data_IF_027043223036
#
_entry.id   IF_027043223036
#
_cell.length_a   1.000
_cell.length_b   1.000
_cell.length_c   1.000
_cell.angle_alpha   90.00
_cell.angle_beta   90.00
_cell.angle_gamma   90.00
#
_symmetry.space_group_name_H-M   'P 1'
#
loop_
_entity.id
_entity.type
_entity.pdbx_description
1 polymer ?
#
# COMPACT_ATOMS: atom_id res chain seq x y z
N UNK A 1 -34.46 23.10 -31.95
CA UNK A 1 -32.76 22.17 -31.58
C UNK A 1 -32.61 21.83 -32.77
N UNK A 2 -31.19 21.45 -33.04
CA UNK A 2 -30.34 20.67 -34.26
C UNK A 2 -30.28 19.39 -33.24
N UNK A 3 -30.49 18.48 -34.55
CA UNK A 3 -30.41 17.11 -33.97
C UNK A 3 -29.16 16.13 -33.11
N UNK A 4 -28.38 17.05 -33.08
CA UNK A 4 -27.34 16.71 -31.87
C UNK A 4 -27.48 17.37 -30.49
N UNK A 5 -28.54 18.99 -30.65
CA UNK A 5 -28.66 19.19 -29.15
C UNK A 5 -30.09 18.22 -28.90
N UNK A 6 -30.89 17.73 -29.40
CA UNK A 6 -31.62 16.74 -28.60
C UNK A 6 -31.13 15.30 -28.45
N UNK A 7 -30.52 14.55 -29.15
CA UNK A 7 -29.64 13.80 -28.72
C UNK A 7 -28.61 13.55 -27.28
N UNK A 8 -28.28 14.64 -27.16
CA UNK A 8 -27.60 15.15 -25.78
C UNK A 8 -28.72 15.18 -24.69
N UNK A 9 -30.13 16.13 -24.76
CA UNK A 9 -31.06 16.52 -23.80
C UNK A 9 -31.61 14.98 -23.63
N UNK A 10 -31.72 14.34 -25.01
CA UNK A 10 -32.42 12.50 -24.30
C UNK A 10 -31.31 11.92 -23.27
N UNK A 11 -29.80 12.24 -23.20
CA UNK A 11 -28.89 11.45 -22.93
C UNK A 11 -28.83 11.98 -21.25
N UNK A 12 -29.23 13.15 -20.97
CA UNK A 12 -29.26 14.18 -19.51
C UNK A 12 -30.43 13.82 -19.14
N UNK A 13 -31.64 13.44 -19.87
CA UNK A 13 -32.62 13.31 -18.96
C UNK A 13 -32.45 11.49 -18.20
N UNK A 14 -31.88 10.62 -19.31
CA UNK A 14 -31.85 9.69 -18.55
C UNK A 14 -30.67 9.50 -17.46
N UNK A 15 -29.82 9.84 -17.67
CA UNK A 15 -28.80 10.48 -16.45
C UNK A 15 -29.51 10.91 -15.19
N UNK A 16 -30.54 11.39 -15.23
CA UNK A 16 -31.11 12.26 -14.36
C UNK A 16 -31.88 11.19 -12.81
N UNK A 17 -31.44 11.48 -11.86
CA UNK A 17 -31.96 10.48 -10.54
C UNK A 17 -33.00 11.06 -10.64
N UNK A 18 -34.07 10.25 -10.06
CA UNK A 18 -35.43 9.99 -9.51
C UNK A 18 -35.22 10.29 -7.80
N UNK A 19 -35.55 11.37 -7.54
CA UNK A 19 -35.17 11.74 -6.35
C UNK A 19 -36.42 10.78 -5.25
N UNK A 20 -37.68 10.86 -5.92
CA UNK A 20 -38.68 10.36 -5.11
C UNK A 20 -38.44 8.62 -4.77
N UNK A 21 -37.86 7.55 -5.68
CA UNK A 21 -37.65 6.76 -5.87
C UNK A 21 -36.53 6.27 -4.94
N UNK A 22 -34.86 7.06 -4.74
CA UNK A 22 -34.15 7.09 -4.41
C UNK A 22 -34.22 6.96 -2.70
N UNK A 23 -35.15 8.13 -2.02
CA UNK A 23 -35.50 7.89 -0.98
C UNK A 23 -36.45 6.90 -0.11
N UNK A 24 -37.30 6.61 -1.23
CA UNK A 24 -38.05 5.23 -1.08
C UNK A 24 -37.54 4.16 -1.25
N UNK A 25 -36.42 3.80 -2.31
CA UNK A 25 -36.15 2.42 -2.25
C UNK A 25 -34.41 2.72 -2.29
N UNK A 26 -33.82 3.30 -1.16
CA UNK A 26 -32.23 3.70 -1.14
C UNK A 26 -31.06 2.43 -1.36
N UNK A 27 -30.23 2.83 -2.47
CA UNK A 27 -29.10 1.60 -2.88
C UNK A 27 -28.78 1.26 -1.90
N UNK A 28 -28.26 0.08 -1.81
CA UNK A 28 -27.07 -0.64 -1.54
C UNK A 28 -26.15 -0.13 -0.22
N UNK A 29 -25.73 -0.51 0.86
CA UNK A 29 -24.18 -0.43 1.11
C UNK A 29 -23.40 -0.13 0.40
N UNK A 30 -22.52 0.82 0.30
CA UNK A 30 -21.38 1.15 -0.74
C UNK A 30 -20.60 -0.31 -0.40
N UNK A 31 -20.40 -1.03 -1.28
CA UNK A 31 -19.13 -2.62 -1.60
C UNK A 31 -17.69 -1.88 -2.22
N UNK A 32 -16.53 -2.51 -1.65
CA UNK A 32 -15.34 -2.06 -1.79
C UNK A 32 -14.88 -3.58 -2.57
N UNK A 33 -14.23 -3.11 -3.59
CA UNK A 33 -13.19 -4.93 -4.25
C UNK A 33 -12.00 -5.09 -3.31
N UNK A 34 -11.06 -4.50 -2.86
CA UNK A 34 -10.33 -4.20 -1.67
C UNK A 34 -9.57 -2.86 -1.17
N UNK A 35 -9.74 -2.71 0.39
CA UNK A 35 -9.76 -2.04 1.06
C UNK A 35 -10.70 -1.26 0.86
N UNK A 36 -10.90 0.31 0.77
CA UNK A 36 -11.73 1.08 0.60
C UNK A 36 -11.79 1.35 -0.79
N UNK A 37 -11.22 0.58 -1.82
CA UNK A 37 -10.80 0.60 -3.56
C UNK A 37 -13.08 0.15 -3.66
N UNK A 38 -13.60 1.11 -4.43
CA UNK A 38 -14.92 1.52 -4.33
C UNK A 38 -15.24 0.15 -5.34
N UNK A 39 -16.33 -0.61 -5.88
CA UNK A 39 -17.04 -1.45 -6.44
C UNK A 39 -18.26 -0.52 -7.15
N UNK A 40 -17.52 0.51 -7.70
CA UNK A 40 -18.45 1.84 -8.89
C UNK A 40 -17.61 2.16 -10.04
N UNK A 41 -18.46 1.67 -11.09
CA UNK A 41 -18.26 1.91 -12.70
C UNK A 41 -17.40 3.42 -12.04
N UNK A 42 -16.38 3.77 -13.19
CA UNK A 42 -15.64 5.01 -13.18
C UNK A 42 -14.82 5.39 -12.44
N UNK A 43 -14.48 4.39 -11.45
CA UNK A 43 -13.36 5.09 -9.64
C UNK A 43 -12.26 4.21 -10.43
N UNK A 44 -11.69 5.12 -10.13
CA UNK A 44 -9.98 4.19 -9.50
C UNK A 44 -9.03 4.58 -8.20
N UNK A 45 -8.32 3.57 -7.85
CA UNK A 45 -7.28 3.66 -6.94
C UNK A 45 -5.74 4.10 -7.07
N UNK A 46 -5.31 4.34 -6.27
CA UNK A 46 -3.40 4.64 -6.16
C UNK A 46 -3.16 4.01 -4.99
N UNK A 47 -1.89 3.31 -5.43
CA UNK A 47 -0.64 3.09 -4.79
C UNK A 47 0.21 3.44 -4.79
N UNK A 48 0.46 4.59 -3.68
CA UNK A 48 1.85 5.56 -3.99
C UNK A 48 2.84 5.36 -3.25
N UNK A 49 4.15 5.60 -3.42
CA UNK A 49 5.21 6.05 -2.62
C UNK A 49 6.73 5.53 -3.53
N UNK A 50 7.51 5.84 -3.10
CA UNK A 50 8.95 6.35 -3.32
C UNK A 50 9.35 4.36 -4.14
N UNK A 51 10.63 4.73 -4.76
CA UNK A 51 11.28 3.53 -5.45
C UNK A 51 11.51 3.16 -3.85
N UNK A 52 11.46 1.29 -4.37
CA UNK A 52 11.63 0.37 -2.71
C UNK A 52 10.61 0.40 -1.66
N UNK A 53 9.56 1.48 -1.94
CA UNK A 53 8.71 1.25 -1.23
C UNK A 53 7.89 -0.36 -0.99
N UNK A 54 7.93 -1.15 -1.68
CA UNK A 54 7.35 -2.39 -2.10
C UNK A 54 6.01 -2.00 -2.40
N UNK A 55 5.61 -1.11 -3.12
CA UNK A 55 4.20 -1.32 -4.18
C UNK A 55 3.64 -2.17 -4.61
N UNK A 56 4.78 -2.76 -5.69
CA UNK A 56 4.92 -3.92 -6.79
C UNK A 56 4.31 -5.05 -5.73
N UNK A 57 4.79 -5.60 -4.90
CA UNK A 57 4.94 -6.50 -3.72
C UNK A 57 3.04 -6.07 -2.83
N UNK A 58 2.71 -5.14 -3.14
CA UNK A 58 1.49 -5.10 -2.29
C UNK A 58 0.48 -5.03 -3.25
N UNK A 59 0.68 -4.64 -4.74
CA UNK A 59 0.06 -5.06 -5.98
C UNK A 59 -0.14 -6.44 -6.40
N UNK A 60 0.69 -6.74 -6.07
CA UNK A 60 0.57 -8.77 -6.36
C UNK A 60 0.06 -9.58 -4.97
N UNK A 61 0.02 -8.85 -3.62
CA UNK A 61 -0.47 -9.13 -2.71
C UNK A 61 -2.29 -9.50 -2.84
N UNK A 62 -2.77 -7.90 -3.18
CA UNK A 62 -4.29 -7.61 -3.65
C UNK A 62 -4.65 -8.22 -4.83
N UNK A 63 -3.54 -8.75 -6.08
CA UNK A 63 -4.17 -9.05 -7.07
C UNK A 63 -4.33 -10.62 -7.17
N UNK A 64 -3.86 -11.42 -6.05
CA UNK A 64 -4.18 -12.64 -5.67
C UNK A 64 -4.84 -13.08 -4.68
N UNK A 65 -5.14 -11.60 -3.83
CA UNK A 65 -6.48 -11.71 -3.01
C UNK A 65 -7.89 -11.44 -3.31
N UNK A 66 -7.71 -10.95 -4.18
CA UNK A 66 -9.37 -10.45 -5.34
C UNK A 66 -9.09 -11.85 -6.21
N UNK A 67 -8.23 -12.59 -6.75
CA UNK A 67 -8.50 -13.63 -7.30
C UNK A 67 -8.95 -14.83 -6.70
N UNK A 68 -8.26 -15.11 -5.53
CA UNK A 68 -8.52 -16.10 -4.23
C UNK A 68 -9.98 -16.08 -3.56
N UNK A 69 -10.62 -14.48 -3.67
CA UNK A 69 -11.50 -14.15 -2.38
C UNK A 69 -11.19 -14.99 -0.85
N UNK A 70 -9.57 -13.92 -0.88
CA UNK A 70 -9.10 -13.97 0.39
C UNK A 70 -8.78 -12.56 0.84
N UNK A 71 -8.57 -12.61 2.50
CA UNK A 71 -7.54 -11.12 3.08
C UNK A 71 -6.30 -11.09 2.47
N UNK A 72 -6.14 -10.11 2.15
CA UNK A 72 -4.87 -9.11 1.65
C UNK A 72 -3.35 -9.51 2.97
N UNK A 73 -3.20 -10.03 2.45
CA UNK A 73 -1.49 -9.72 2.88
C UNK A 73 -1.59 -10.42 4.59
N UNK A 74 -1.89 -11.78 4.45
CA UNK A 74 -2.31 -12.36 6.34
C UNK A 74 -0.80 -12.47 6.84
N UNK A 75 -0.79 -12.25 8.01
CA UNK A 75 0.42 -12.38 8.54
C UNK A 75 0.83 -13.71 9.35
N UNK A 76 1.21 -13.75 9.73
CA UNK A 76 1.84 -15.29 10.55
C UNK A 76 0.78 -15.38 12.14
N UNK A 77 0.45 -14.65 12.45
CA UNK A 77 -0.78 -14.16 13.71
C UNK A 77 -2.29 -14.35 13.25
N UNK A 78 -2.31 -14.36 11.85
CA UNK A 78 -3.80 -14.69 11.30
C UNK A 78 -4.35 -12.95 11.22
N UNK A 79 -3.78 -11.86 11.29
CA UNK A 79 -3.92 -10.55 11.16
C UNK A 79 -3.85 -10.05 9.60
N UNK A 80 -4.83 -9.42 9.04
CA UNK A 80 -4.87 -9.08 7.53
C UNK A 80 -4.78 -7.60 7.09
N UNK A 81 -4.18 -7.17 6.39
CA UNK A 81 -4.15 -5.71 5.96
C UNK A 81 -5.89 -4.94 5.23
N UNK A 82 -5.87 -5.81 4.45
CA UNK A 82 -7.58 -5.75 4.30
C UNK A 82 -8.04 -7.23 3.79
N UNK A 83 -9.87 -6.84 3.63
CA UNK A 83 -10.85 -8.34 3.36
C UNK A 83 -10.52 -7.83 2.20
N UNK A 84 -10.62 -9.28 0.89
CA UNK A 84 -11.22 -8.88 -0.44
C UNK A 84 -12.77 -9.74 -0.23
N UNK A 85 -13.43 -9.28 -0.45
CA UNK A 85 -14.82 -9.45 0.00
C UNK A 85 -15.50 -10.42 -1.32
N UNK A 86 -15.24 -10.28 -2.27
CA UNK A 86 -15.66 -11.46 -3.39
C UNK A 86 -14.22 -11.65 -4.23
N UNK A 87 -14.57 -12.65 -4.92
CA UNK A 87 -14.05 -13.33 -5.47
C UNK A 87 -14.00 -13.13 -7.06
N UNK A 88 -13.20 -12.51 -7.22
CA UNK A 88 -13.10 -12.34 -9.39
C UNK A 88 -11.68 -12.13 -9.91
N UNK A 89 -12.07 -12.26 -11.19
CA UNK A 89 -10.48 -11.91 -12.62
C UNK A 89 -10.41 -11.26 -11.93
N UNK A 90 -8.77 -10.91 -12.37
CA UNK A 90 -7.73 -10.00 -12.19
C UNK A 90 -6.68 -9.99 -13.15
N UNK A 91 -6.65 -8.20 -13.67
CA UNK A 91 -6.08 -8.57 -14.71
C UNK A 91 -4.48 -7.25 -14.35
N UNK A 92 -3.52 -7.96 -14.17
CA UNK A 92 -1.93 -7.19 -13.53
C UNK A 92 -1.36 -7.15 -14.66
N UNK A 93 -0.93 -5.46 -15.16
CA UNK A 93 -0.09 -5.61 -15.92
C UNK A 93 0.97 -4.73 -15.54
N UNK A 94 2.32 -5.80 -15.91
CA UNK A 94 3.57 -5.37 -15.32
C UNK A 94 4.96 -4.68 -16.17
N UNK A 95 5.18 -3.55 -15.83
CA UNK A 95 5.99 -3.43 -17.27
C UNK A 95 7.79 -3.49 -16.73
N UNK A 96 8.27 -3.28 -15.45
CA UNK A 96 9.33 -3.34 -15.15
C UNK A 96 9.79 -4.35 -14.74
N UNK A 97 9.48 -5.33 -13.88
CA UNK A 97 9.41 -6.53 -13.79
C UNK A 97 9.55 -7.67 -15.43
N UNK A 98 10.02 -8.74 -15.45
CA UNK A 98 10.21 -9.78 -16.57
C UNK A 98 9.08 -10.94 -15.57
N UNK A 99 8.45 -11.40 -17.09
CA UNK A 99 7.81 -12.93 -16.60
C UNK A 99 8.61 -13.96 -15.24
N UNK A 100 10.29 -14.31 -15.00
CA UNK A 100 10.48 -14.75 -14.48
C UNK A 100 10.93 -14.01 -13.07
N UNK A 101 10.72 -13.00 -13.08
CA UNK A 101 10.61 -12.05 -11.70
C UNK A 101 9.58 -12.46 -10.76
N UNK A 102 8.45 -11.75 -11.76
CA UNK A 102 7.27 -12.02 -11.36
C UNK A 102 6.75 -13.86 -10.85
N UNK A 103 6.94 -14.63 -11.73
CA UNK A 103 7.20 -15.97 -11.00
C UNK A 103 7.80 -16.55 -10.02
N UNK A 104 8.88 -15.72 -9.53
CA UNK A 104 9.51 -15.56 -8.24
C UNK A 104 8.78 -15.53 -7.34
N UNK A 105 8.62 -14.00 -7.60
CA UNK A 105 7.17 -13.33 -6.52
C UNK A 105 5.78 -14.11 -6.36
N UNK A 106 5.49 -14.98 -7.32
CA UNK A 106 4.11 -15.98 -6.89
C UNK A 106 4.40 -17.05 -6.21
N UNK A 107 5.78 -17.65 -6.67
CA UNK A 107 6.36 -18.84 -5.97
C UNK A 107 6.28 -18.58 -4.44
N UNK A 108 7.37 -17.24 -4.09
CA UNK A 108 7.70 -16.75 -3.01
C UNK A 108 6.31 -16.64 -2.11
N UNK A 109 5.03 -16.26 -2.68
CA UNK A 109 3.89 -15.97 -1.99
C UNK A 109 3.82 -17.37 -1.43
N UNK A 110 3.68 -17.95 -2.69
CA UNK A 110 3.10 -19.44 -2.53
C UNK A 110 3.38 -20.25 -1.39
N UNK A 111 4.83 -20.30 -0.68
CA UNK A 111 5.43 -20.41 0.22
C UNK A 111 5.31 -19.92 1.39
N UNK A 112 4.15 -18.97 1.73
CA UNK A 112 3.81 -18.57 2.94
C UNK A 112 2.40 -18.92 3.74
N UNK A 113 2.86 -19.75 4.90
CA UNK A 113 2.12 -20.59 5.64
C UNK A 113 0.13 -19.83 5.51
N UNK A 114 -0.21 -20.73 5.01
CA UNK A 114 -1.79 -20.19 4.43
C UNK A 114 -2.05 -19.46 3.42
N UNK A 115 -0.85 -19.89 2.52
CA UNK A 115 -1.02 -19.63 1.00
C UNK A 115 -1.18 -20.39 -0.36
N UNK A 116 -1.40 -21.44 0.10
CA UNK A 116 -1.23 -22.56 -0.27
C UNK A 116 -1.93 -22.94 -1.97
N UNK A 117 -3.42 -22.04 -1.60
CA UNK A 117 -4.71 -21.99 -2.58
C UNK A 117 -4.13 -20.99 -3.76
N UNK A 118 -2.74 -20.45 -3.30
CA UNK A 118 -2.46 -19.04 -4.92
C UNK A 118 -2.05 -20.48 -6.02
N UNK A 119 -2.09 -21.07 -6.29
CA UNK A 119 -1.69 -22.31 -7.28
C UNK A 119 -3.16 -22.30 -7.62
N UNK A 120 -4.46 -22.25 -7.11
CA UNK A 120 -5.93 -22.57 -7.60
C UNK A 120 -6.51 -21.12 -8.10
N UNK A 121 -5.78 -20.38 -8.60
CA UNK A 121 -6.49 -18.99 -8.92
C UNK A 121 -5.80 -18.78 -10.22
N UNK A 122 -5.42 -20.12 -11.14
CA UNK A 122 -5.27 -19.31 -12.27
C UNK A 122 -6.18 -19.03 -13.43
N UNK A 123 -7.43 -19.58 -13.20
CA UNK A 123 -8.05 -18.88 -13.73
C UNK A 123 -8.87 -17.53 -13.37
N UNK A 124 -8.28 -16.83 -12.63
CA UNK A 124 -8.74 -15.92 -12.00
C UNK A 124 -7.72 -14.46 -12.04
N UNK A 125 -6.53 -15.03 -12.23
CA UNK A 125 -5.49 -14.39 -12.30
C UNK A 125 -4.72 -13.94 -13.90
N UNK A 126 -5.00 -13.13 -14.32
CA UNK A 126 -3.96 -12.79 -15.49
C UNK A 126 -2.85 -11.99 -15.16
N UNK A 127 -1.17 -12.16 -15.05
CA UNK A 127 -0.64 -11.28 -15.08
C UNK A 127 0.43 -11.51 -16.29
N UNK A 128 -0.15 -9.92 -16.93
CA UNK A 128 0.75 -9.38 -17.83
C UNK A 128 2.25 -8.84 -18.02
N UNK A 129 3.44 -9.38 -18.49
CA UNK A 129 4.57 -8.86 -18.00
C UNK A 129 4.75 -7.82 -19.37
N UNK A 130 4.69 -6.76 -20.04
CA UNK A 130 4.22 -5.82 -20.69
C UNK A 130 5.83 -5.49 -21.86
N UNK A 131 6.66 -5.72 -20.98
CA UNK A 131 8.11 -5.18 -20.90
C UNK A 131 8.49 -3.77 -21.58
N UNK A 132 7.46 -2.51 -21.19
CA UNK A 132 7.21 -1.57 -21.75
C UNK A 132 6.62 -1.38 -23.48
N UNK A 133 6.17 -2.38 -23.99
CA UNK A 133 5.63 -2.35 -25.06
C UNK A 133 4.49 -2.29 -25.32
N UNK A 134 3.75 -1.97 -24.28
CA UNK A 134 2.63 -1.58 -24.08
C UNK A 134 1.88 -0.01 -23.73
N UNK A 135 1.47 0.52 -25.26
CA UNK A 135 1.53 2.30 -24.49
C UNK A 135 -0.28 2.25 -24.51
N UNK A 136 -0.75 2.77 -23.86
CA UNK A 136 -2.52 2.74 -23.55
C UNK A 136 -3.25 4.44 -23.99
N UNK A 137 -2.04 5.37 -23.66
CA UNK A 137 -2.30 7.18 -24.21
C UNK A 137 -1.22 7.17 -24.72
N UNK A 138 -1.54 7.82 -25.44
CA UNK A 138 -0.40 8.52 -26.80
C UNK A 138 -0.94 10.31 -26.70
N UNK A 139 -0.04 10.78 -27.43
CA UNK A 139 0.00 12.03 -27.54
C UNK A 139 -0.53 12.38 -29.24
N UNK A 140 -1.06 13.30 -29.96
CA UNK A 140 -1.13 13.66 -31.00
C UNK A 140 -0.75 14.34 -31.73
N UNK A 141 -0.53 14.79 -33.21
CA UNK A 141 0.49 15.99 -33.64
C UNK A 141 0.14 17.65 -32.77
N UNK A 142 -1.15 17.61 -32.29
CA UNK A 142 -1.38 18.73 -31.65
C UNK A 142 -1.25 18.53 -29.76
N UNK A 143 -0.37 17.36 -29.08
CA UNK A 143 -0.62 17.69 -28.32
C UNK A 143 -1.65 17.32 -27.59
N UNK A 144 -2.50 16.33 -27.96
CA UNK A 144 -3.70 16.20 -27.22
C UNK A 144 -3.73 14.59 -27.23
N UNK A 145 -4.02 14.05 -25.48
CA UNK A 145 -4.02 12.68 -25.20
C UNK A 145 -4.78 11.89 -25.83
N UNK A 146 -4.53 11.28 -26.94
CA UNK A 146 -5.18 10.02 -27.43
C UNK A 146 -5.19 8.69 -27.16
N UNK A 147 -5.98 8.04 -27.62
CA UNK A 147 -6.17 6.40 -26.93
C UNK A 147 -5.32 5.62 -28.35
N UNK A 148 -4.74 4.64 -27.76
CA UNK A 148 -3.92 3.99 -28.61
C UNK A 148 -4.50 2.67 -29.37
N UNK A 149 -4.55 2.03 -30.42
CA UNK A 149 -5.15 0.75 -30.48
C UNK A 149 -5.29 -0.50 -29.81
N UNK A 150 -4.25 -0.34 -29.15
CA UNK A 150 -3.82 -1.58 -27.51
C UNK A 150 -4.75 -1.15 -26.91
N UNK A 151 -5.19 0.37 -26.88
CA UNK A 151 -6.07 0.57 -25.17
C UNK A 151 -7.35 -0.76 -25.71
N UNK A 152 -8.00 -0.25 -27.09
CA UNK A 152 -9.37 -0.81 -27.52
C UNK A 152 -9.15 -2.27 -27.23
N UNK A 153 -7.99 -2.66 -27.74
CA UNK A 153 -7.50 -4.64 -27.51
C UNK A 153 -7.65 -5.10 -25.59
N UNK A 154 -6.91 -4.29 -25.00
CA UNK A 154 -6.90 -4.18 -23.81
C UNK A 154 -8.24 -3.83 -23.34
N UNK A 155 -9.28 -3.25 -23.50
CA UNK A 155 -10.45 -3.05 -22.84
C UNK A 155 -11.57 -4.14 -23.57
N UNK A 156 -11.32 -4.35 -24.29
CA UNK A 156 -12.11 -5.91 -24.69
C UNK A 156 -11.57 -7.54 -24.11
N UNK A 157 -10.28 -7.36 -24.12
CA UNK A 157 -9.78 -8.41 -23.47
C UNK A 157 -10.26 -8.20 -21.66
N UNK A 158 -10.20 -7.22 -20.89
CA UNK A 158 -10.18 -7.23 -19.62
C UNK A 158 -11.75 -7.20 -19.02
N UNK A 159 -12.75 -6.68 -20.12
CA UNK A 159 -14.12 -7.20 -19.94
C UNK A 159 -14.42 -8.16 -18.96
N UNK A 160 -15.15 -7.79 -18.53
CA UNK A 160 -15.86 -8.66 -16.84
C UNK A 160 -14.39 -8.85 -16.12
N UNK A 161 -13.65 -8.29 -15.73
CA UNK A 161 -12.61 -7.86 -14.65
C UNK A 161 -13.05 -7.39 -13.74
N UNK A 162 -13.18 -8.17 -12.56
CA UNK A 162 -12.97 -7.26 -10.98
C UNK A 162 -12.23 -6.14 -10.57
N UNK A 163 -10.97 -6.98 -10.81
CA UNK A 163 -9.70 -5.23 -10.87
C UNK A 163 -9.11 -5.38 -12.22
N UNK A 164 -8.30 -4.48 -12.42
CA UNK A 164 -7.45 -3.99 -13.40
C UNK A 164 -5.81 -3.42 -12.98
N UNK A 165 -5.17 -3.90 -12.23
CA UNK A 165 -4.10 -3.15 -11.72
C UNK A 165 -2.71 -2.79 -12.74
N UNK A 166 -2.01 -1.85 -12.80
CA UNK A 166 -1.56 -0.91 -13.67
C UNK A 166 0.00 -0.50 -12.83
N UNK A 167 0.74 -1.26 -12.88
CA UNK A 167 2.30 -1.31 -12.47
C UNK A 167 3.72 -0.93 -13.19
N UNK A 168 4.37 -0.16 -13.41
CA UNK A 168 4.00 1.67 -13.12
C UNK A 168 2.74 1.83 -13.45
N UNK A 169 1.66 3.10 -13.40
CA UNK A 169 1.24 3.91 -14.60
C UNK A 169 2.48 4.66 -15.20
N UNK A 170 3.19 5.43 -14.84
CA UNK A 170 4.08 6.05 -16.10
C UNK A 170 4.39 5.70 -17.07
N UNK A 171 4.58 4.09 -17.62
CA UNK A 171 5.35 2.98 -18.51
C UNK A 171 4.10 2.82 -19.44
N UNK A 172 2.48 2.72 -19.33
CA UNK A 172 2.06 3.03 -20.66
C UNK A 172 0.76 4.08 -20.76
N UNK A 173 1.69 5.34 -20.76
CA UNK A 173 1.09 6.32 -21.01
C UNK A 173 2.15 7.20 -21.41
N UNK A 174 2.37 7.76 -22.61
CA UNK A 174 3.41 8.14 -23.77
C UNK A 174 2.86 9.76 -23.40
N UNK A 175 3.29 10.36 -22.06
CA UNK A 175 2.79 11.51 -21.90
C UNK A 175 3.80 11.87 -20.61
N UNK A 176 3.94 13.32 -20.55
CA UNK A 176 4.90 14.07 -19.55
C UNK A 176 4.02 13.91 -18.28
N UNK A 177 3.72 13.37 -17.09
CA UNK A 177 3.18 13.50 -15.77
C UNK A 177 3.21 14.52 -15.13
N UNK A 178 4.18 15.69 -15.56
CA UNK A 178 4.56 17.40 -15.01
C UNK A 178 3.41 17.53 -15.81
N UNK A 179 2.84 17.59 -16.87
CA UNK A 179 1.60 18.17 -17.95
C UNK A 179 0.73 18.05 -17.11
N UNK A 180 -0.50 19.43 -16.78
CA UNK A 180 -1.70 19.08 -16.17
C UNK A 180 -3.30 18.65 -17.34
N UNK A 181 -3.13 19.24 -18.73
CA UNK A 181 -3.85 18.38 -19.75
C UNK A 181 -3.23 17.16 -19.60
N UNK A 182 -2.27 16.69 -20.08
CA UNK A 182 -1.86 15.00 -20.21
C UNK A 182 -2.28 14.72 -18.76
N UNK A 183 -2.14 14.56 -17.57
CA UNK A 183 -2.99 13.91 -16.25
C UNK A 183 -4.27 13.98 -16.35
N UNK A 184 -4.79 14.88 -17.11
CA UNK A 184 -6.31 14.96 -17.04
C UNK A 184 -6.63 13.41 -18.42
N UNK A 185 -6.05 13.58 -19.05
CA UNK A 185 -6.45 12.37 -20.36
C UNK A 185 -6.64 11.34 -19.21
N UNK A 186 -5.00 10.90 -18.69
CA UNK A 186 -5.27 9.61 -18.01
C UNK A 186 -5.67 9.58 -16.93
N UNK A 187 -6.14 10.42 -16.28
CA UNK A 187 -7.25 9.89 -15.12
C UNK A 187 -9.06 10.15 -16.06
N UNK A 188 -8.98 10.72 -16.97
CA UNK A 188 -10.29 10.49 -17.95
C UNK A 188 -10.35 8.84 -18.37
N UNK A 189 -8.90 8.37 -19.04
CA UNK A 189 -8.94 7.44 -19.50
C UNK A 189 -9.06 5.90 -18.28
N UNK A 190 -8.86 6.07 -17.12
CA UNK A 190 -8.90 5.19 -16.13
C UNK A 190 -10.05 5.52 -15.54
N UNK A 191 -11.10 6.08 -15.70
CA UNK A 191 -12.14 6.31 -15.30
C UNK A 191 -13.36 5.44 -16.72
N UNK A 192 -12.73 5.68 -17.87
CA UNK A 192 -13.22 5.04 -18.79
C UNK A 192 -13.12 3.56 -18.71
N UNK A 193 -11.73 3.49 -18.58
CA UNK A 193 -11.16 1.74 -18.37
C UNK A 193 -12.40 1.48 -17.36
N UNK A 194 -12.69 1.90 -16.12
CA UNK A 194 -13.70 1.46 -15.12
C UNK A 194 -14.82 1.12 -15.74
N UNK A 195 -15.46 2.35 -16.22
CA UNK A 195 -16.88 2.14 -16.83
C UNK A 195 -17.21 1.01 -18.18
N UNK A 196 -16.07 0.93 -19.01
CA UNK A 196 -16.17 -0.25 -20.36
C UNK A 196 -15.92 -1.59 -19.37
N UNK A 197 -14.98 -1.82 -19.05
CA UNK A 197 -15.05 -3.33 -18.23
C UNK A 197 -15.66 -3.58 -17.15
N UNK A 198 -16.34 -2.65 -16.16
CA UNK A 198 -17.01 -3.00 -15.27
C UNK A 198 -16.00 -3.14 -14.16
N UNK A 199 -14.69 -3.09 -14.39
CA UNK A 199 -13.56 -3.37 -13.15
C UNK A 199 -13.38 -2.39 -12.44
N UNK A 200 -12.97 -2.32 -10.99
CA UNK A 200 -12.08 -1.52 -10.47
C UNK A 200 -10.73 -1.60 -10.61
N UNK A 201 -10.01 0.22 -10.90
CA UNK A 201 -9.05 0.39 -11.42
C UNK A 201 -7.63 0.51 -10.53
N UNK A 202 -6.71 -0.24 -10.31
CA UNK A 202 -5.52 0.45 -9.52
C UNK A 202 -4.23 1.19 -9.91
N UNK A 203 -4.17 1.51 -9.86
CA UNK A 203 -2.70 2.63 -10.42
C UNK A 203 -1.48 2.19 -9.85
N UNK A 204 -0.37 1.99 -9.49
CA UNK A 204 0.50 2.21 -8.56
C UNK A 204 1.66 3.36 -9.42
N UNK A 205 1.83 4.40 -8.57
CA UNK A 205 2.21 5.46 -8.76
C UNK A 205 3.76 6.15 -8.17
N UNK A 206 4.65 6.09 -8.84
CA UNK A 206 5.56 7.06 -7.93
C UNK A 206 5.46 8.60 -7.22
N UNK A 207 6.17 8.36 -6.09
CA UNK A 207 5.97 9.44 -5.08
C UNK A 207 6.72 10.80 -5.59
N UNK A 208 6.69 11.54 -5.48
CA UNK A 208 7.50 12.98 -5.65
C UNK A 208 8.73 12.98 -4.80
N UNK A 209 9.55 13.94 -5.53
CA UNK A 209 10.46 14.26 -4.57
C UNK A 209 10.42 15.11 -3.21
N UNK A 210 9.74 15.90 -2.63
CA UNK A 210 8.98 16.57 -2.23
C UNK A 210 8.36 15.58 -1.11
N UNK A 211 7.52 14.88 -1.62
CA UNK A 211 6.56 13.62 -0.66
C UNK A 211 7.52 13.36 0.02
N UNK A 212 8.66 12.78 -0.95
CA UNK A 212 9.69 11.59 -0.54
C UNK A 212 10.50 12.43 0.70
N UNK A 213 10.53 13.69 0.79
CA UNK A 213 12.04 14.64 1.64
C UNK A 213 10.88 14.72 3.00
N UNK A 214 10.01 14.83 2.91
CA UNK A 214 8.83 15.59 3.77
C UNK A 214 8.08 14.65 5.09
N UNK A 215 8.41 13.03 4.25
CA UNK A 215 7.56 12.08 4.76
C UNK A 215 5.91 12.10 5.17
N UNK A 216 5.52 12.75 4.03
CA UNK A 216 3.99 13.11 4.32
C UNK A 216 3.70 11.69 3.20
N UNK A 217 2.58 11.36 3.97
CA UNK A 217 1.48 10.65 3.81
C UNK A 217 0.18 10.90 2.79
N UNK A 218 0.27 12.04 2.22
CA UNK A 218 -1.15 12.94 1.56
C UNK A 218 -0.98 12.21 -0.25
N UNK A 219 -2.13 11.57 -0.61
CA UNK A 219 -2.52 11.41 -2.06
C UNK A 219 -1.78 12.26 -2.82
N UNK A 220 -1.94 13.42 -2.23
CA UNK A 220 -1.33 14.58 -3.50
C UNK A 220 0.28 14.41 -3.65
N UNK A 221 0.98 13.37 -3.04
CA UNK A 221 2.26 13.50 -2.73
C UNK A 221 2.65 12.63 -3.94
N UNK A 222 2.38 12.21 -4.78
CA UNK A 222 2.11 11.24 -6.07
C UNK A 222 2.97 12.09 -6.89
N UNK A 223 4.12 11.38 -8.13
CA UNK A 223 4.93 12.38 -8.66
C UNK A 223 3.67 13.09 -9.89
N UNK A 224 4.24 13.77 -10.63
CA UNK A 224 3.47 14.57 -11.07
C UNK A 224 2.29 15.92 -11.05
N UNK A 225 1.77 15.30 -11.72
CA UNK A 225 0.67 16.65 -11.30
C UNK A 225 -0.18 16.07 -10.12
N UNK A 226 -1.02 17.18 -9.32
CA UNK A 226 -1.64 16.77 -8.22
C UNK A 226 -3.21 15.99 -8.93
N UNK A 227 -3.49 15.88 -9.89
CA UNK A 227 -5.02 15.41 -10.58
C UNK A 227 -4.85 13.91 -10.19
N UNK A 228 -3.97 13.14 -10.68
CA UNK A 228 -4.09 12.32 -9.96
C UNK A 228 -4.71 11.80 -8.98
N UNK A 229 -4.09 12.26 -7.65
CA UNK A 229 -5.04 12.00 -6.07
C UNK A 229 -5.82 12.83 -6.30
N UNK A 230 -6.36 13.89 -6.73
CA UNK A 230 -7.40 14.56 -7.00
C UNK A 230 -8.66 13.64 -7.72
N UNK A 231 -7.73 12.96 -8.10
CA UNK A 231 -9.06 12.06 -9.83
C UNK A 231 -9.45 10.76 -8.77
N UNK A 232 -8.62 10.19 -7.79
CA UNK A 232 -8.85 9.10 -7.52
C UNK A 232 -9.98 9.08 -6.61
N UNK A 233 -10.56 7.84 -5.88
CA UNK A 233 -11.43 7.66 -4.88
C UNK A 233 -11.25 6.76 -3.58
N UNK A 234 -9.55 6.14 -4.02
CA UNK A 234 -9.05 5.36 -2.94
C UNK A 234 -7.49 5.85 -2.88
N UNK A 235 -6.56 6.14 -2.41
CA UNK A 235 -5.38 6.18 -2.33
C UNK A 235 -4.96 5.87 -1.04
N UNK A 236 -3.35 4.79 -1.15
CA UNK A 236 -3.02 4.11 -0.06
C UNK A 236 -1.53 4.46 -0.34
N UNK A 237 -0.49 5.44 0.70
CA UNK A 237 0.50 6.16 0.33
C UNK A 237 1.64 4.60 1.28
N UNK A 238 2.58 3.87 0.75
CA UNK A 238 3.79 3.36 1.18
C UNK A 238 5.13 4.17 1.45
N UNK A 239 5.07 3.86 2.32
CA UNK A 239 6.62 4.62 2.98
C UNK A 239 7.78 3.60 4.09
N UNK A 240 8.73 2.90 3.71
CA UNK A 240 10.01 2.05 3.94
C UNK A 240 9.92 3.09 5.76
N UNK A 241 10.39 2.54 6.84
CA UNK A 241 10.44 3.14 8.28
C UNK A 241 11.73 3.79 8.18
N UNK A 242 11.58 4.72 8.56
CA UNK A 242 12.31 5.82 8.62
C UNK A 242 11.99 6.82 10.12
N UNK A 243 13.57 7.22 11.17
CA UNK A 243 13.18 7.75 12.07
C UNK A 243 11.96 9.16 11.84
N UNK A 244 11.45 9.88 10.41
CA UNK A 244 10.47 10.62 10.43
C UNK A 244 9.31 9.68 10.71
N UNK A 245 9.16 8.73 10.62
CA UNK A 245 7.38 8.07 10.59
C UNK A 245 7.39 7.04 11.12
N UNK A 246 8.44 7.09 12.48
CA UNK A 246 8.74 5.96 13.38
C UNK A 246 9.91 6.53 14.51
N UNK A 247 9.52 7.63 15.04
CA UNK A 247 10.92 7.68 16.22
C UNK A 247 11.13 6.63 16.68
N UNK A 248 11.93 6.57 17.16
CA UNK A 248 13.42 5.28 17.87
C UNK A 248 13.16 3.94 16.91
N UNK A 249 12.96 4.26 15.77
CA UNK A 249 13.22 3.15 14.59
C UNK A 249 14.55 2.43 14.96
N UNK A 250 15.64 2.33 15.26
CA UNK A 250 16.39 1.88 15.93
C UNK A 250 16.32 0.98 17.53
N UNK A 251 15.00 1.38 18.01
CA UNK A 251 14.74 -0.26 18.52
C UNK A 251 13.98 -1.32 18.21
N UNK A 252 13.50 -0.79 16.93
CA UNK A 252 13.32 -2.13 16.47
C UNK A 252 13.74 -2.88 15.06
N UNK A 253 13.78 -4.02 15.41
CA UNK A 253 14.28 -5.46 14.74
C UNK A 253 14.05 -5.09 13.54
N UNK A 254 15.64 -5.38 12.61
CA UNK A 254 15.26 -5.26 11.06
C UNK A 254 14.06 -3.81 9.99
N UNK A 255 14.49 -2.74 10.97
CA UNK A 255 13.49 -1.16 10.24
C UNK A 255 13.24 -1.60 8.59
N UNK A 256 14.86 -1.66 8.07
CA UNK A 256 14.87 -1.48 6.80
C UNK A 256 13.47 -2.66 6.06
N UNK A 257 12.85 -3.61 6.53
CA UNK A 257 12.42 -4.53 6.45
C UNK A 257 10.89 -4.35 6.60
N UNK A 258 10.05 -3.27 7.22
CA UNK A 258 9.14 -2.66 7.54
C UNK A 258 8.83 -1.18 6.28
N UNK A 259 7.34 -1.15 6.37
CA UNK A 259 6.62 -0.51 5.38
C UNK A 259 5.54 0.28 6.23
N UNK A 260 5.24 1.09 5.90
CA UNK A 260 3.80 2.41 6.77
C UNK A 260 2.99 2.12 5.75
N UNK A 261 2.06 2.24 5.75
CA UNK A 261 0.99 1.97 5.10
C UNK A 261 -0.36 3.12 5.26
N UNK A 262 -0.30 3.75 4.55
CA UNK A 262 -1.52 4.93 4.89
C UNK A 262 -2.79 4.92 3.92
N UNK A 263 -4.14 4.92 4.44
CA UNK A 263 -4.49 5.09 3.64
C UNK A 263 -5.23 6.88 3.67
N UNK A 264 -4.52 7.72 2.59
CA UNK A 264 -4.70 8.88 2.47
C UNK A 264 -5.84 9.77 1.92
N UNK A 265 -6.77 8.70 1.68
CA UNK A 265 -8.16 8.85 0.74
C UNK A 265 -9.10 7.53 0.66
N UNK A 266 -10.27 7.83 1.21
CA UNK A 266 -10.91 6.58 1.26
C UNK A 266 -12.47 7.97 0.86
N UNK A 267 -12.85 8.15 -0.39
CA UNK A 267 -13.89 9.05 -0.52
C UNK A 267 -15.41 8.17 -0.19
N UNK A 268 -15.44 7.28 -0.36
CA UNK A 268 -16.99 6.29 0.76
C UNK A 268 -16.75 5.77 1.30
N UNK A 269 -15.77 5.60 2.24
CA UNK A 269 -15.68 5.00 3.62
C UNK A 269 -15.92 6.22 4.69
N UNK A 270 -16.83 5.08 5.83
CA UNK A 270 -17.13 6.27 6.55
C UNK A 270 -16.03 6.11 7.25
N UNK A 271 -14.91 5.65 7.76
CA UNK A 271 -13.77 5.97 8.13
C UNK A 271 -12.84 5.45 7.23
N UNK A 272 -11.93 5.66 7.97
CA UNK A 272 -10.18 5.26 7.20
C UNK A 272 -9.64 4.31 8.00
N UNK A 273 -9.01 3.63 7.73
CA UNK A 273 -7.77 2.56 8.39
C UNK A 273 -6.77 3.49 8.81
N UNK A 274 -6.45 3.25 10.46
CA UNK A 274 -5.20 4.09 11.04
C UNK A 274 -4.23 3.63 9.89
N UNK A 275 -2.85 4.10 10.72
CA UNK A 275 -1.56 3.58 10.45
C UNK A 275 -1.50 2.34 10.66
N UNK A 276 -1.14 1.19 9.27
CA UNK A 276 -1.02 0.22 9.30
C UNK A 276 0.95 -0.27 8.78
N UNK A 277 1.31 -1.44 9.26
CA UNK A 277 2.83 -1.30 8.99
C UNK A 277 2.66 -2.96 8.25
N UNK A 278 3.47 -3.13 7.19
CA UNK A 278 3.72 -4.35 6.83
C UNK A 278 5.19 -4.70 6.72
N UNK A 279 5.55 -5.77 7.43
CA UNK A 279 7.16 -6.73 7.07
C UNK A 279 7.53 -7.39 5.98
N UNK A 280 8.96 -7.43 5.69
CA UNK A 280 9.32 -8.53 4.64
C UNK A 280 10.10 -9.16 5.70
N UNK A 281 9.36 -10.53 4.86
CA UNK A 281 10.19 -11.69 5.60
C UNK A 281 11.14 -11.99 4.88
N UNK A 282 12.14 -13.10 4.83
CA UNK A 282 13.01 -13.65 4.38
C UNK A 282 13.08 -15.61 4.28
N UNK A 283 12.64 -16.01 3.59
CA UNK A 283 12.86 -17.69 3.46
C UNK A 283 14.05 -18.20 3.54
N UNK A 284 14.28 -19.11 4.78
CA UNK A 284 15.50 -19.40 4.60
C UNK A 284 16.54 -20.26 3.96
N UNK A 285 16.82 -20.01 3.00
CA UNK A 285 17.56 -20.99 2.03
C UNK A 285 18.09 -21.05 0.47
N UNK A 286 17.35 -19.82 -0.19
CA UNK A 286 17.43 -19.24 -1.30
C UNK A 286 17.20 -18.08 -1.81
N UNK A 287 17.86 -16.79 -1.04
CA UNK A 287 17.42 -15.88 -0.57
C UNK A 287 16.41 -14.94 -1.20
N UNK A 288 15.20 -15.38 -1.41
CA UNK A 288 13.87 -14.76 -1.82
C UNK A 288 13.76 -14.13 -1.02
N UNK A 289 13.01 -12.79 -1.25
CA UNK A 289 12.44 -11.87 -0.58
C UNK A 289 10.92 -12.21 -0.31
N UNK A 290 10.36 -12.65 0.92
CA UNK A 290 8.95 -12.52 0.68
C UNK A 290 8.31 -11.54 1.86
N UNK A 291 7.34 -10.37 1.00
CA UNK A 291 6.58 -9.60 1.37
C UNK A 291 5.24 -10.50 2.42
N UNK A 292 4.86 -10.54 3.48
CA UNK A 292 3.74 -10.87 4.33
C UNK A 292 3.71 -9.64 5.20
N UNK A 293 2.14 -9.50 5.18
CA UNK A 293 1.08 -9.41 6.10
C UNK A 293 1.47 -8.00 7.73
N UNK A 294 0.90 -7.20 7.49
CA UNK A 294 1.11 -6.80 8.61
C UNK A 294 1.11 -7.55 10.08
N UNK A 295 2.29 -7.18 10.35
CA UNK A 295 2.38 -7.20 11.67
C UNK A 295 2.23 -6.10 12.28
N UNK A 296 1.42 -5.81 13.14
CA UNK A 296 1.54 -4.36 13.93
C UNK A 296 2.96 -3.97 14.20
N UNK A 297 3.66 -3.43 13.38
CA UNK A 297 4.76 -2.82 14.46
C UNK A 297 4.26 -2.43 15.82
N UNK A 298 5.09 -3.48 16.50
CA UNK A 298 4.37 -3.00 18.19
C UNK A 298 6.07 -2.28 18.29
N UNK A 299 5.30 -0.81 18.18
CA UNK A 299 6.05 0.19 18.40
C UNK A 299 6.19 0.42 20.21
N UNK A 300 7.26 0.27 20.65
CA UNK A 300 7.75 -0.29 22.30
C UNK A 300 6.67 1.04 22.87
N UNK A 301 5.76 0.33 23.63
CA UNK A 301 4.82 1.36 24.25
C UNK A 301 5.67 2.24 25.58
N UNK A 302 5.47 3.32 25.74
CA UNK A 302 5.98 3.86 26.72
C UNK A 302 6.93 3.57 27.86
N UNK A 303 5.87 2.64 28.34
CA UNK A 303 6.54 1.69 29.95
C UNK A 303 8.01 1.03 29.35
N UNK A 304 7.52 0.41 27.80
CA UNK A 304 8.98 -0.81 27.47
C UNK A 304 10.64 0.58 26.90
N UNK A 305 10.13 1.71 26.37
CA UNK A 305 10.86 2.79 26.09
C UNK A 305 11.66 3.38 27.09
N UNK A 306 10.75 3.47 28.15
CA UNK A 306 11.20 3.47 29.67
C UNK A 306 12.00 2.80 30.49
N UNK A 307 12.12 1.71 30.02
CA UNK A 307 12.42 0.16 30.52
C UNK A 307 14.24 -0.06 29.90
N UNK A 308 13.64 0.46 28.44
CA UNK A 308 15.14 0.17 27.20
C UNK A 308 16.11 1.71 28.19
N UNK A 309 15.38 3.03 27.80
CA UNK A 309 16.73 4.34 28.64
C UNK A 309 17.05 3.54 29.84
N UNK A 310 16.42 3.52 31.15
CA UNK A 310 16.42 3.07 32.23
C UNK A 310 17.97 1.31 32.12
N UNK A 311 17.62 0.51 31.22
CA UNK A 311 18.85 -0.08 31.30
C UNK A 311 19.85 0.38 30.38
N UNK A 312 19.68 1.12 29.67
CA UNK A 312 20.70 1.43 28.90
C UNK A 312 21.58 2.67 29.91
N UNK A 313 20.73 3.53 30.74
CA UNK A 313 21.62 4.18 31.83
C UNK A 313 22.42 3.32 33.14
N UNK A 314 22.01 2.42 33.09
CA UNK A 314 22.37 1.25 34.34
C UNK A 314 23.79 1.11 33.67
N UNK A 315 23.86 0.12 31.85
CA UNK A 315 24.96 -0.05 31.68
C UNK A 315 26.00 0.94 31.22
N UNK A 316 25.69 2.27 31.32
CA UNK A 316 26.67 3.10 31.04
C UNK A 316 27.27 3.52 32.38
N UNK A 317 26.67 2.99 33.87
CA UNK A 317 27.31 3.82 34.45
C UNK A 317 27.66 2.40 35.28
N UNK A 318 27.76 0.60 34.33
CA UNK A 318 28.38 0.11 35.04
C UNK A 318 29.86 0.14 34.17
N UNK A 319 29.65 0.68 33.11
CA UNK A 319 31.21 0.61 32.21
C UNK A 319 31.79 1.84 32.84
N UNK A 320 31.18 2.98 33.26
CA UNK A 320 32.02 4.12 33.81
C UNK A 320 32.55 3.35 35.50
N UNK A 321 32.03 2.82 36.00
CA UNK A 321 32.52 1.81 37.11
C UNK A 321 33.69 1.18 36.94
N UNK A 322 33.59 0.68 35.73
CA UNK A 322 34.77 -0.48 35.19
C UNK A 322 36.09 0.34 34.97
N UNK A 323 36.16 1.61 34.93
CA UNK A 323 36.86 2.56 33.79
C UNK A 323 38.04 3.16 35.33
N UNK A 324 37.51 3.28 36.35
CA UNK A 324 37.62 3.89 37.26
C UNK A 324 38.91 2.87 38.72
N UNK A 325 39.20 1.54 38.10
CA UNK A 325 39.29 1.09 38.88
C UNK A 325 41.03 0.74 38.20
N UNK A 326 40.85 0.99 37.12
CA UNK A 326 42.62 0.67 36.56
C UNK A 326 43.91 1.89 37.26
N UNK A 327 44.00 2.53 37.91
CA UNK A 327 44.86 3.70 38.46
C UNK A 327 44.40 3.63 40.20
N UNK A 328 44.78 2.86 40.71
CA UNK A 328 44.98 3.35 42.26
C UNK A 328 45.25 1.70 42.78
N UNK A 329 46.99 1.17 43.06
CA UNK A 329 48.15 0.47 43.86
C UNK A 329 48.41 1.28 44.39
N UNK A 330 48.48 0.31 45.81
CA UNK A 330 48.49 1.33 47.42
C UNK A 330 48.15 2.00 48.44
N UNK A 331 47.57 1.23 49.18
CA UNK A 331 46.58 1.89 50.34
C UNK A 331 46.06 1.14 51.22
N UNK A 332 46.71 0.76 52.60
CA UNK A 332 46.10 -0.48 53.43
C UNK A 332 44.75 -0.53 53.75
N UNK A 333 43.88 -1.61 54.46
CA UNK A 333 42.40 -0.98 54.49
C UNK A 333 42.37 -0.57 55.91
N UNK A 334 41.32 0.47 56.03
CA UNK A 334 40.95 0.79 57.49
C UNK A 334 39.21 0.05 57.15
N UNK A 335 39.02 -0.42 58.38
CA UNK A 335 38.03 -1.02 58.83
C UNK A 335 36.59 -0.48 59.52
N UNK A 336 35.45 -0.70 58.54
CA UNK A 336 34.53 0.12 59.51
C UNK A 336 33.39 0.60 58.19
N UNK A 337 32.38 0.08 57.78
CA UNK A 337 30.84 0.62 57.82
C UNK A 337 30.05 -0.38 57.20
N UNK A 338 29.49 -0.80 58.31
CA UNK A 338 28.32 -2.16 57.46
C UNK A 338 26.92 -0.71 57.97
N UNK A 339 26.30 -0.71 56.35
CA UNK A 339 24.90 -0.14 56.73
C UNK A 339 23.83 -0.98 56.02
N UNK A 340 23.03 -1.65 56.56
CA UNK A 340 22.36 -2.60 56.61
C UNK A 340 21.27 -2.38 54.87
N UNK A 341 21.47 -3.38 54.49
CA UNK A 341 20.42 -3.73 53.37
C UNK A 341 18.98 -3.99 53.78
N UNK A 342 18.20 -3.26 53.57
CA UNK A 342 16.66 -3.57 54.33
C UNK A 342 15.78 -4.28 53.25
N UNK A 343 15.44 -5.33 54.15
CA UNK A 343 14.30 -6.52 53.57
C UNK A 343 13.09 -5.91 53.24
N UNK A 344 12.77 -6.03 51.71
CA UNK A 344 11.16 -5.76 51.04
C UNK A 344 10.69 -7.30 51.64
N UNK A 345 9.92 -6.48 52.83
CA UNK A 345 8.78 -8.03 52.83
C UNK A 345 7.46 -7.40 51.83
N UNK A 346 7.14 -9.00 51.24
CA UNK A 346 6.47 -9.14 50.95
C UNK A 346 4.93 -9.26 52.09
N UNK A 347 4.02 -8.44 51.99
CA UNK A 347 3.14 -8.51 52.36
C UNK A 347 1.54 -7.26 52.21
N UNK A 348 0.49 -7.43 51.61
CA UNK A 348 -0.45 -7.01 51.66
C UNK A 348 -1.30 -7.08 50.74
N UNK A 349 -2.31 -8.25 50.93
CA UNK A 349 -3.88 -8.40 50.34
C UNK A 349 -4.75 -6.92 49.93
N UNK A 350 -4.92 -6.66 48.52
CA UNK A 350 -6.55 -6.52 48.68
C UNK A 350 -6.59 -6.37 47.06
#
# INVERSE_FOLDING_TARGET
>A
MSAPTQILLHELIKLRIDIVRAIENPPPRQKFIVGHLPEEPGVFGLLIGPDGSRKSWLAMHISISVAGGRPVAVGPDGTSLWEAPERGRVVYLASEDSANVLARRLFSLSQLPGYEWVKDIDEYLDIIPTYSSLTLLSLDSEGKPVKTPEYQAFIEYAKGARLIIIDPLADFFDISESDDRAARGVVQLLREMSRATGAGVLGVHHQNKVGMMSGETNHQSGRGSSRFGAGCRWAVVLQPMSEKNCPGVDKIEDPKDWTRIDESKASYAEEIAGEQWIKRFKIEGDGRIVTSAPAAAVLPTEEENHLAEVAIEIEKRKTKKGKGKSDEKNGEPDEHEMVAVGEINDDDDF
#
